data_IF_489983076880
#
_entry.id   IF_489983076880
#
_cell.length_a   1.000
_cell.length_b   1.000
_cell.length_c   1.000
_cell.angle_alpha   90.00
_cell.angle_beta   90.00
_cell.angle_gamma   90.00
#
_symmetry.space_group_name_H-M   'P 1'
#
loop_
_entity.id
_entity.type
_entity.pdbx_description
1 polymer ?
#
# COMPACT_ATOMS: atom_id res chain seq x y z
N UNK A 1 -13.26 4.86 -1.60
CA UNK A 1 -14.20 4.31 -1.46
C UNK A 1 -14.86 2.78 -0.46
N UNK A 2 -14.17 1.75 -1.59
CA UNK A 2 -14.18 0.57 -1.42
C UNK A 2 -13.39 0.58 -0.17
N UNK A 3 -12.30 0.95 0.76
CA UNK A 3 -11.49 0.65 2.16
C UNK A 3 -12.76 0.92 2.64
N UNK A 4 -13.43 1.81 3.01
CA UNK A 4 -14.77 2.69 3.84
C UNK A 4 -15.66 1.88 3.75
N UNK A 5 -16.45 1.52 2.56
CA UNK A 5 -17.97 1.28 2.32
C UNK A 5 -18.06 -0.55 1.96
N UNK A 6 -16.94 -1.13 2.18
CA UNK A 6 -16.66 -2.34 1.01
C UNK A 6 -17.82 -2.95 2.54
N UNK A 7 -18.42 -4.13 1.69
CA UNK A 7 -19.21 -5.10 2.59
C UNK A 7 -18.32 -6.47 2.91
N UNK A 8 -18.06 -7.04 2.34
CA UNK A 8 -17.07 -7.83 2.98
C UNK A 8 -15.07 -7.11 3.06
N UNK A 9 -14.59 -8.25 3.94
CA UNK A 9 -13.35 -7.96 4.51
C UNK A 9 -12.82 -7.80 3.42
N UNK A 10 -12.65 -8.27 2.57
CA UNK A 10 -11.83 -9.11 1.85
C UNK A 10 -11.65 -8.01 0.05
N UNK A 11 -13.11 -7.26 0.40
CA UNK A 11 -13.05 -6.30 -0.54
C UNK A 11 -12.19 -5.07 -0.20
N UNK A 12 -12.41 -4.74 1.17
CA UNK A 12 -11.16 -3.83 1.98
C UNK A 12 -9.99 -3.51 1.66
N UNK A 13 -9.75 -5.05 2.32
CA UNK A 13 -8.15 -5.18 1.74
C UNK A 13 -7.59 -4.97 0.66
N UNK A 14 -8.23 -5.50 -0.32
CA UNK A 14 -8.13 -5.64 -1.58
C UNK A 14 -7.67 -3.70 -2.13
N UNK A 15 -8.35 -2.79 -1.69
CA UNK A 15 -8.53 -1.71 -2.11
C UNK A 15 -7.78 -0.87 -1.23
N UNK A 16 -7.30 -1.71 0.12
CA UNK A 16 -5.71 -0.66 0.84
C UNK A 16 -4.74 -1.53 -0.33
N UNK A 17 -4.49 -2.41 -0.56
CA UNK A 17 -3.53 -2.82 -1.39
C UNK A 17 -3.10 -2.12 -2.88
N UNK A 18 -4.47 -1.65 -3.13
CA UNK A 18 -4.54 -0.84 -4.42
C UNK A 18 -4.19 0.67 -4.12
N UNK A 19 -4.19 1.38 -2.67
CA UNK A 19 -4.00 2.81 -2.11
C UNK A 19 -2.47 2.39 -2.09
N UNK A 20 -1.67 1.43 -1.41
CA UNK A 20 -0.53 1.32 -1.60
C UNK A 20 0.45 1.76 -2.47
N UNK A 21 0.03 0.94 -3.82
CA UNK A 21 -0.02 0.82 -5.24
C UNK A 21 0.15 2.54 -5.45
N UNK A 22 -0.82 3.34 -5.54
CA UNK A 22 -1.44 4.16 -5.99
C UNK A 22 -0.49 5.89 -5.33
N UNK A 23 -0.47 5.13 -4.01
CA UNK A 23 0.97 5.87 -3.16
C UNK A 23 2.09 6.00 -3.51
N UNK A 24 2.95 4.78 -3.72
CA UNK A 24 4.01 4.69 -4.15
C UNK A 24 4.11 5.29 -5.55
N UNK A 25 3.27 4.79 -6.92
CA UNK A 25 3.15 5.55 -7.91
C UNK A 25 3.64 7.31 -7.79
N UNK A 26 3.05 8.04 -7.08
CA UNK A 26 3.01 9.34 -6.59
C UNK A 26 3.86 9.60 -6.22
N UNK A 27 4.98 8.94 -4.97
CA UNK A 27 6.00 8.94 -4.51
C UNK A 27 7.18 8.93 -5.64
N UNK A 28 7.17 8.19 -6.63
CA UNK A 28 7.89 8.07 -7.89
C UNK A 28 7.58 9.01 -8.79
N UNK A 29 6.54 9.34 -9.00
CA UNK A 29 6.15 11.05 -9.81
C UNK A 29 6.45 12.24 -8.98
N UNK A 30 6.76 12.37 -7.78
CA UNK A 30 7.33 13.28 -7.22
C UNK A 30 8.74 12.79 -7.20
N UNK A 31 9.35 12.42 -7.22
CA UNK A 31 10.82 11.80 -7.74
C UNK A 31 10.92 12.78 -9.23
N UNK A 32 10.40 12.44 -10.10
CA UNK A 32 10.49 12.92 -11.29
C UNK A 32 10.62 14.57 -11.26
N UNK A 33 9.24 14.77 -10.83
CA UNK A 33 9.22 16.36 -10.56
C UNK A 33 10.45 17.58 -9.64
N UNK A 34 10.27 16.83 -8.98
CA UNK A 34 11.78 17.23 -7.93
C UNK A 34 12.97 17.14 -8.40
N UNK A 35 12.96 16.29 -8.98
CA UNK A 35 14.66 15.58 -9.55
C UNK A 35 15.72 15.35 -8.74
N UNK A 36 14.64 14.46 -7.84
CA UNK A 36 15.57 14.53 -6.70
C UNK A 36 15.63 12.49 -6.20
N UNK A 37 16.24 12.11 -6.37
CA UNK A 37 16.51 10.76 -6.25
C UNK A 37 15.90 10.10 -4.56
N UNK A 38 16.53 10.96 -3.69
CA UNK A 38 16.03 10.50 -2.77
C UNK A 38 14.50 9.56 -2.47
N UNK A 39 13.91 10.47 -2.97
CA UNK A 39 12.43 9.93 -3.42
C UNK A 39 11.74 8.77 -3.78
N UNK A 40 12.78 7.97 -4.84
CA UNK A 40 12.78 6.96 -5.83
C UNK A 40 13.18 6.07 -3.90
N UNK A 41 14.48 6.04 -2.93
CA UNK A 41 14.69 5.27 -2.35
C UNK A 41 13.36 5.14 -1.46
N UNK A 42 12.44 6.14 -1.22
CA UNK A 42 11.75 6.06 -0.38
C UNK A 42 10.11 5.62 -0.74
N UNK A 43 10.13 5.18 -2.18
CA UNK A 43 9.22 4.78 -3.04
C UNK A 43 9.76 3.39 -2.72
N UNK A 44 10.52 2.47 -2.67
CA UNK A 44 11.44 0.92 -2.68
C UNK A 44 11.23 0.52 -1.26
N UNK A 45 11.60 1.56 -0.38
CA UNK A 45 10.94 1.27 1.12
C UNK A 45 9.83 1.38 1.20
N UNK A 46 8.88 1.90 0.57
CA UNK A 46 7.42 1.85 0.73
C UNK A 46 6.96 0.65 0.32
N UNK A 47 6.95 0.63 -0.94
CA UNK A 47 6.80 -0.69 -1.63
C UNK A 47 7.31 -2.19 -0.42
N UNK A 48 8.42 -2.05 0.20
CA UNK A 48 8.76 -3.02 0.99
C UNK A 48 7.79 -3.40 2.42
N UNK A 49 6.95 -1.90 2.95
CA UNK A 49 5.97 -1.64 3.95
C UNK A 49 5.03 -2.36 3.67
N UNK A 50 4.47 -1.86 2.45
CA UNK A 50 3.45 -2.14 2.23
C UNK A 50 2.79 -3.70 1.80
N UNK A 51 4.30 -4.66 1.48
CA UNK A 51 3.91 -5.51 1.25
C UNK A 51 4.27 -6.42 3.21
N UNK A 52 4.58 -5.76 4.06
CA UNK A 52 4.49 -6.19 5.17
C UNK A 52 3.11 -6.19 5.52
N UNK A 53 2.71 -4.74 5.64
CA UNK A 53 1.40 -4.38 6.04
C UNK A 53 0.27 -5.81 5.40
N UNK A 54 0.57 -6.25 4.19
CA UNK A 54 -0.45 -7.32 3.77
C UNK A 54 -0.24 -8.80 3.94
N UNK A 55 0.93 -9.19 3.99
CA UNK A 55 1.44 -10.06 5.45
C UNK A 55 0.62 -10.29 7.02
N UNK A 56 0.90 -9.17 7.69
CA UNK A 56 0.76 -8.93 9.04
C UNK A 56 -1.00 -8.73 8.79
N UNK A 57 -2.12 -8.60 8.00
CA UNK A 57 -3.31 -8.54 7.93
C UNK A 57 -3.73 -9.64 7.43
N UNK A 58 -2.94 -11.02 6.36
CA UNK A 58 -3.31 -12.08 6.26
C UNK A 58 -3.34 -13.30 7.37
N UNK A 59 -2.01 -13.11 8.59
CA UNK A 59 -1.66 -13.33 9.52
C UNK A 59 -2.66 -13.23 10.87
N UNK A 60 -3.41 -11.70 10.73
CA UNK A 60 -4.22 -11.12 11.46
C UNK A 60 -5.92 -11.91 11.17
N UNK A 61 -5.86 -12.10 10.09
CA UNK A 61 -7.29 -12.96 9.81
C UNK A 61 -7.24 -14.54 10.08
N UNK A 62 -5.89 -15.17 9.71
CA UNK A 62 -5.50 -16.56 9.87
C UNK A 62 -5.70 -16.87 11.29
N UNK A 63 -5.20 -15.61 12.35
CA UNK A 63 -5.52 -16.18 13.51
C UNK A 63 -7.14 -15.78 14.37
N UNK A 64 -7.95 -15.07 13.46
CA UNK A 64 -9.22 -15.09 13.95
C UNK A 64 -10.04 -15.88 13.57
N UNK A 65 -9.81 -16.83 12.51
CA UNK A 65 -10.21 -18.15 11.98
C UNK A 65 -10.24 -19.57 13.26
#
# INVERSE_FOLDING_TARGET
MRMIIGPEVTDRIVSLDTMNVMITGIIVLLSHIFKNEIYLDIAIVYGVLSFLETVVLSRYLEAKK
#
